data_IF_624599507830
#
_entry.id   IF_624599507830
#
_cell.length_a   1.000
_cell.length_b   1.000
_cell.length_c   1.000
_cell.angle_alpha   90.00
_cell.angle_beta   90.00
_cell.angle_gamma   90.00
#
_symmetry.space_group_name_H-M   'P 1'
#
loop_
_entity.id
_entity.type
_entity.pdbx_description
1 polymer ?
#
# COMPACT_ATOMS: atom_id res chain seq x y z
N UNK A 1 -38.07 -15.68 4.00
CA UNK A 1 -36.95 -15.14 3.33
C UNK A 1 -36.11 -14.16 4.39
N UNK A 2 -34.93 -14.80 4.12
CA UNK A 2 -34.23 -14.92 5.33
C UNK A 2 -33.49 -12.93 5.33
N UNK A 3 -34.42 -11.66 6.06
CA UNK A 3 -34.11 -10.72 6.16
C UNK A 3 -32.32 -10.22 5.46
N UNK A 4 -32.02 -10.14 4.78
CA UNK A 4 -30.63 -9.19 4.46
C UNK A 4 -30.08 -8.59 5.69
N UNK A 5 -28.90 -9.00 6.53
CA UNK A 5 -28.61 -8.09 7.20
C UNK A 5 -28.08 -7.05 7.14
N UNK A 6 -28.20 -5.58 6.77
CA UNK A 6 -27.78 -4.70 6.04
C UNK A 6 -26.39 -4.19 6.78
N UNK A 7 -25.31 -4.23 6.01
CA UNK A 7 -24.22 -4.24 6.67
C UNK A 7 -23.96 -2.80 7.65
N UNK A 8 -23.15 -2.61 8.61
CA UNK A 8 -23.42 -1.88 9.45
C UNK A 8 -22.33 -0.54 8.57
N UNK A 9 -21.71 -1.14 7.62
CA UNK A 9 -20.91 0.20 6.77
C UNK A 9 -21.20 -0.56 5.81
N UNK A 10 -21.51 0.39 4.45
CA UNK A 10 -21.50 -0.07 2.70
C UNK A 10 -20.05 0.59 2.43
N UNK A 11 -19.26 -0.35 2.34
CA UNK A 11 -17.90 -0.42 1.79
C UNK A 11 -18.05 0.51 0.33
N UNK A 12 -17.20 2.01 -0.04
CA UNK A 12 -17.34 2.96 -1.13
C UNK A 12 -17.00 1.63 -1.86
N UNK A 13 -17.47 1.02 -3.24
CA UNK A 13 -17.01 0.42 -4.07
C UNK A 13 -15.57 1.06 -4.83
N UNK A 14 -15.63 2.18 -5.05
CA UNK A 14 -14.40 2.58 -5.53
C UNK A 14 -13.41 2.23 -4.62
N UNK A 15 -13.34 1.90 -3.69
CA UNK A 15 -12.30 1.15 -2.08
C UNK A 15 -11.67 0.04 -3.00
N UNK A 16 -12.28 -0.78 -3.59
CA UNK A 16 -11.57 -1.87 -4.21
C UNK A 16 -10.34 -1.96 -5.49
N UNK A 17 -10.80 -1.26 -6.58
CA UNK A 17 -9.86 -0.55 -7.38
C UNK A 17 -8.37 -0.23 -6.80
N UNK A 18 -8.56 1.12 -5.74
CA UNK A 18 -7.49 1.34 -4.87
C UNK A 18 -6.87 0.47 -4.35
N UNK A 19 -7.72 -0.60 -3.67
CA UNK A 19 -6.67 -1.47 -3.29
C UNK A 19 -6.18 -2.48 -3.64
N UNK A 20 -6.95 -3.01 -5.22
CA UNK A 20 -5.93 -3.57 -5.78
C UNK A 20 -4.81 -3.00 -6.51
N UNK A 21 -4.75 -1.71 -6.96
CA UNK A 21 -3.37 -0.62 -7.09
C UNK A 21 -2.48 -0.59 -6.03
N UNK A 22 -2.81 -1.01 -4.88
CA UNK A 22 -1.50 -0.29 -3.72
C UNK A 22 -1.29 -2.14 -3.63
N UNK A 23 -2.37 -3.19 -3.90
CA UNK A 23 -1.34 -4.53 -3.61
C UNK A 23 -0.58 -4.99 -4.94
N UNK A 24 -0.99 -4.36 -6.18
CA UNK A 24 0.01 -4.47 -6.85
C UNK A 24 1.59 -3.53 -6.90
N UNK A 25 1.25 -2.46 -6.41
CA UNK A 25 2.55 -1.88 -5.92
C UNK A 25 3.34 -2.51 -4.98
N UNK A 26 2.90 -2.73 -3.85
CA UNK A 26 3.76 -4.16 -2.79
C UNK A 26 4.09 -5.20 -3.31
N UNK A 27 3.62 -6.01 -4.35
CA UNK A 27 3.93 -7.33 -5.12
C UNK A 27 4.56 -6.74 -5.68
N UNK A 28 5.10 -5.77 -6.86
CA UNK A 28 6.36 -5.18 -7.49
C UNK A 28 7.05 -4.99 -6.76
N UNK A 29 7.16 -4.14 -5.29
CA UNK A 29 8.54 -4.20 -4.69
C UNK A 29 8.74 -5.51 -4.19
N UNK A 30 8.39 -6.85 -3.49
CA UNK A 30 8.61 -7.77 -3.14
C UNK A 30 9.61 -8.38 -4.33
N UNK A 31 8.94 -8.77 -5.37
CA UNK A 31 9.78 -9.50 -6.69
C UNK A 31 11.01 -8.26 -7.18
N UNK A 32 10.95 -6.88 -7.22
CA UNK A 32 12.38 -6.37 -7.19
C UNK A 32 13.11 -6.87 -6.04
N UNK A 33 12.98 -6.76 -4.93
CA UNK A 33 13.54 -7.41 -3.86
C UNK A 33 13.94 -8.85 -4.20
N UNK A 34 13.45 -9.74 -5.08
CA UNK A 34 13.99 -11.06 -5.18
C UNK A 34 14.65 -11.16 -6.84
N UNK A 35 14.69 -10.07 -7.49
CA UNK A 35 15.57 -9.76 -8.61
C UNK A 35 17.00 -9.53 -8.25
N UNK A 36 16.92 -8.89 -6.62
CA UNK A 36 18.28 -8.34 -6.36
C UNK A 36 18.71 -6.56 -6.43
N UNK A 37 17.13 -5.95 -6.59
CA UNK A 37 17.05 -4.97 -7.06
C UNK A 37 17.01 -3.77 -5.49
N UNK A 38 17.75 -2.71 -5.42
CA UNK A 38 17.75 -1.73 -4.23
C UNK A 38 16.15 -1.42 -3.80
N UNK A 39 15.89 -1.85 -2.87
CA UNK A 39 14.83 -1.05 -2.45
C UNK A 39 14.37 -0.49 -1.00
N UNK A 40 14.56 0.68 -1.26
CA UNK A 40 14.55 1.57 -0.19
C UNK A 40 13.02 2.07 0.69
N UNK A 41 13.34 2.28 2.26
CA UNK A 41 12.45 2.85 2.65
C UNK A 41 12.61 4.69 2.50
N UNK A 42 11.42 5.04 2.35
CA UNK A 42 11.74 6.64 2.51
C UNK A 42 10.45 6.84 3.05
N UNK A 43 10.73 8.00 4.05
CA UNK A 43 9.41 8.84 4.67
C UNK A 43 9.44 10.40 3.91
N UNK A 44 8.36 10.74 3.53
CA UNK A 44 7.68 11.98 3.33
C UNK A 44 8.11 11.66 1.53
N UNK A 45 7.49 11.88 0.86
CA UNK A 45 8.20 12.65 -0.29
C UNK A 45 8.07 14.24 -0.72
N UNK A 46 9.17 15.00 -0.56
CA UNK A 46 8.81 16.57 -1.11
C UNK A 46 9.60 16.56 -2.16
N UNK A 47 8.70 17.42 -2.84
CA UNK A 47 9.28 18.05 -3.96
C UNK A 47 9.07 16.61 -5.27
N UNK A 48 10.37 16.57 -5.77
CA UNK A 48 9.93 15.15 -7.14
C UNK A 48 11.27 13.98 -6.31
N UNK A 49 11.30 13.69 -5.15
CA UNK A 49 11.61 12.33 -4.62
C UNK A 49 11.20 11.22 -4.81
N UNK A 50 10.18 10.62 -5.75
CA UNK A 50 9.68 9.76 -6.55
C UNK A 50 10.15 9.36 -7.77
N UNK A 51 10.13 11.07 -8.21
CA UNK A 51 10.66 10.79 -10.32
C UNK A 51 12.34 10.84 -9.73
N UNK A 52 13.41 10.96 -9.36
CA UNK A 52 14.59 10.93 -8.61
C UNK A 52 14.89 9.36 -8.80
N UNK A 53 13.85 8.87 -7.18
CA UNK A 53 14.43 7.33 -7.17
C UNK A 53 13.51 6.35 -8.17
N UNK A 54 12.46 6.97 -8.81
CA UNK A 54 12.30 6.00 -9.79
C UNK A 54 13.09 6.00 -11.03
N UNK A 55 14.04 7.02 -11.38
CA UNK A 55 14.58 7.50 -12.31
C UNK A 55 16.01 6.59 -12.42
N UNK A 56 16.41 6.29 -10.76
CA UNK A 56 17.46 5.45 -10.35
C UNK A 56 17.36 3.76 -10.25
N UNK A 57 15.94 3.56 -10.83
CA UNK A 57 15.62 2.38 -10.66
C UNK A 57 15.62 1.33 -9.48
N UNK A 58 15.31 2.66 -8.53
CA UNK A 58 14.78 2.13 -7.13
C UNK A 58 13.20 2.06 -6.77
N UNK A 59 13.00 1.14 -6.30
CA UNK A 59 11.75 0.59 -5.98
C UNK A 59 11.80 1.25 -4.03
N UNK A 60 10.70 2.24 -4.11
CA UNK A 60 10.39 2.93 -2.60
C UNK A 60 9.29 2.67 -2.43
N UNK A 61 9.11 2.63 -0.83
CA UNK A 61 8.39 1.72 0.18
C UNK A 61 8.20 3.18 1.47
N UNK A 62 6.90 3.72 1.41
CA UNK A 62 6.56 4.69 2.48
C UNK A 62 6.03 4.13 3.56
N UNK A 63 6.80 3.96 4.55
CA UNK A 63 6.08 3.99 5.68
C UNK A 63 4.97 4.12 6.58
N UNK A 64 4.92 5.43 6.14
CA UNK A 64 3.21 5.70 6.85
C UNK A 64 1.97 5.32 5.52
N UNK A 65 2.63 5.03 4.15
CA UNK A 65 1.30 3.96 3.47
C UNK A 65 1.44 2.76 4.42
N UNK A 66 2.54 1.77 4.54
CA UNK A 66 2.52 0.78 4.87
C UNK A 66 1.59 0.45 6.50
N UNK A 67 2.05 1.38 7.39
CA UNK A 67 1.32 1.60 8.49
C UNK A 67 -0.38 1.88 8.31
N UNK A 68 -0.56 2.50 7.52
CA UNK A 68 -2.45 3.22 7.29
C UNK A 68 -2.85 1.57 6.37
N UNK A 69 -2.15 1.19 5.52
CA UNK A 69 -2.71 -0.24 5.61
C UNK A 69 -2.66 -1.56 6.66
N UNK A 70 -1.74 -1.37 7.42
CA UNK A 70 -1.57 -2.45 8.21
C UNK A 70 -2.69 -2.14 9.23
N UNK A 71 -2.92 -1.04 9.60
CA UNK A 71 -3.83 -0.75 10.50
C UNK A 71 -5.63 -0.44 10.02
N UNK A 72 -5.59 -0.38 8.61
CA UNK A 72 -6.84 -0.68 8.25
C UNK A 72 -7.25 -1.72 7.95
N UNK A 73 -6.44 -2.69 7.61
CA UNK A 73 -6.62 -4.80 8.02
C UNK A 73 -6.46 -4.57 9.30
N UNK A 74 -6.43 -3.75 10.25
CA UNK A 74 -6.72 -4.49 11.54
C UNK A 74 -5.77 -5.65 11.95
N UNK A 75 -4.50 -5.41 11.26
CA UNK A 75 -3.33 -6.06 11.46
C UNK A 75 -2.14 -5.34 12.23
N UNK A 76 -2.57 -4.15 12.62
CA UNK A 76 -1.40 -3.18 12.94
C UNK A 76 -1.03 -3.66 14.86
N UNK A 77 -0.27 -3.02 15.05
CA UNK A 77 0.53 -3.98 16.70
C UNK A 77 -0.81 -3.02 17.26
N UNK A 78 -0.76 -3.29 18.90
CA UNK A 78 -1.35 -2.90 20.07
C UNK A 78 -0.80 -2.08 20.84
N UNK A 79 -1.01 -0.81 21.30
CA UNK A 79 -0.19 0.15 21.73
C UNK A 79 0.35 -1.04 22.98
#
# INVERSE_FOLDING_TARGET
>A
MAAEKKKAISRLKSMYPLRAKVDETYAKSVEAMKAGKPTVWAMVNSWEGDVVLKAMDLETVYPENYSTVCASAGTAESY
#
